data_IF_334847746922
#
_entry.id   IF_334847746922
#
_cell.length_a   1.000
_cell.length_b   1.000
_cell.length_c   1.000
_cell.angle_alpha   90.00
_cell.angle_beta   90.00
_cell.angle_gamma   90.00
#
_symmetry.space_group_name_H-M   'P 1'
#
loop_
_entity.id
_entity.type
_entity.pdbx_description
1 polymer ?
#
# COMPACT_ATOMS: atom_id res chain seq x y z
N UNK A 1 10.49 -26.14 0.90
CA UNK A 1 10.60 -25.39 -0.25
C UNK A 1 11.20 -25.72 -1.15
N UNK A 2 12.29 -26.68 -0.83
CA UNK A 2 13.19 -27.36 -1.89
C UNK A 2 12.45 -27.93 -2.96
N UNK A 3 11.27 -28.80 -2.45
CA UNK A 3 10.40 -29.50 -3.20
C UNK A 3 9.21 -29.09 -4.29
N UNK A 4 9.22 -27.62 -3.61
CA UNK A 4 8.50 -26.97 -4.27
C UNK A 4 9.48 -26.13 -5.63
N UNK A 5 10.19 -25.70 -5.54
CA UNK A 5 11.45 -25.26 -6.30
C UNK A 5 11.67 -26.76 -7.19
N UNK A 6 11.78 -28.14 -6.96
CA UNK A 6 12.30 -29.71 -7.95
C UNK A 6 10.85 -29.55 -8.89
N UNK A 7 9.71 -29.28 -8.12
CA UNK A 7 8.44 -29.25 -8.91
C UNK A 7 8.65 -27.76 -10.06
N UNK A 8 8.82 -26.71 -9.90
CA UNK A 8 8.52 -25.86 -10.31
C UNK A 8 9.39 -25.95 -11.65
N UNK A 9 11.09 -26.37 -11.33
CA UNK A 9 12.44 -26.80 -12.40
C UNK A 9 11.15 -28.13 -13.34
N UNK A 10 11.31 -28.94 -12.61
CA UNK A 10 10.37 -29.84 -13.26
C UNK A 10 9.49 -29.93 -14.44
N UNK A 11 8.49 -29.28 -13.79
CA UNK A 11 7.37 -28.22 -14.80
C UNK A 11 7.78 -27.62 -15.86
N UNK A 12 8.77 -26.71 -15.41
CA UNK A 12 9.09 -25.40 -16.67
C UNK A 12 9.91 -27.23 -17.82
N UNK A 13 10.61 -27.51 -17.64
CA UNK A 13 10.90 -28.21 -18.45
C UNK A 13 10.21 -29.65 -18.81
N UNK A 14 8.94 -30.39 -18.31
CA UNK A 14 8.26 -31.45 -18.76
C UNK A 14 7.47 -30.52 -19.58
N UNK A 15 6.66 -29.24 -19.44
CA UNK A 15 6.03 -28.79 -20.17
C UNK A 15 6.27 -27.68 -21.28
N UNK A 16 7.51 -27.75 -21.45
CA UNK A 16 8.42 -26.54 -22.11
C UNK A 16 8.01 -25.16 -21.93
N UNK A 17 7.74 -24.72 -21.07
CA UNK A 17 7.27 -23.88 -20.81
C UNK A 17 8.04 -22.23 -21.00
N UNK A 18 9.74 -22.60 -21.23
CA UNK A 18 10.47 -21.98 -21.75
C UNK A 18 9.77 -21.10 -23.16
N UNK A 19 8.98 -21.99 -24.25
CA UNK A 19 8.34 -21.48 -25.69
C UNK A 19 7.44 -20.41 -24.81
N UNK A 20 6.84 -20.16 -24.00
CA UNK A 20 5.68 -19.30 -23.34
C UNK A 20 5.90 -17.89 -22.46
N UNK A 21 7.73 -17.87 -22.01
CA UNK A 21 8.26 -16.71 -21.27
C UNK A 21 9.47 -16.25 -22.33
N UNK A 22 8.99 -16.57 -23.84
CA UNK A 22 9.66 -15.64 -24.60
C UNK A 22 9.30 -14.11 -24.65
N UNK A 23 9.71 -13.32 -24.79
CA UNK A 23 9.53 -11.84 -25.18
C UNK A 23 8.32 -11.64 -26.28
N UNK A 24 8.51 -12.36 -27.89
CA UNK A 24 7.98 -12.87 -29.05
C UNK A 24 7.12 -13.06 -28.51
N UNK A 25 6.56 -14.39 -27.56
CA UNK A 25 5.08 -15.08 -26.77
C UNK A 25 4.29 -14.23 -26.37
N UNK A 26 5.21 -13.36 -25.45
CA UNK A 26 4.23 -12.42 -24.38
C UNK A 26 3.75 -11.37 -25.45
N UNK A 27 4.11 -10.93 -26.04
CA UNK A 27 4.02 -9.66 -27.09
C UNK A 27 3.27 -10.28 -28.10
N UNK A 28 2.98 -10.98 -28.67
CA UNK A 28 2.14 -11.25 -29.81
C UNK A 28 0.61 -11.90 -28.89
N UNK A 29 0.59 -12.48 -27.65
CA UNK A 29 -0.61 -12.99 -27.13
C UNK A 29 -1.10 -11.62 -26.82
N UNK A 30 -0.22 -10.40 -26.05
CA UNK A 30 -0.56 -8.74 -26.06
C UNK A 30 -1.35 -8.09 -27.17
N UNK A 31 -0.49 -8.14 -28.18
CA UNK A 31 -1.30 -7.86 -29.27
C UNK A 31 -2.43 -8.20 -29.47
N UNK A 32 -2.59 -9.68 -29.55
CA UNK A 32 -4.28 -9.99 -29.56
C UNK A 32 -5.51 -9.60 -28.38
N UNK A 33 -4.80 -9.43 -27.88
CA UNK A 33 -5.76 -9.00 -26.49
C UNK A 33 -5.84 -7.53 -26.38
N UNK A 34 -5.00 -6.56 -26.99
CA UNK A 34 -5.26 -5.61 -27.16
C UNK A 34 -6.14 -4.92 -28.78
N UNK A 35 -6.08 -6.30 -29.72
CA UNK A 35 -6.89 -5.95 -30.84
C UNK A 35 -8.47 -5.80 -30.48
N UNK A 36 -8.35 -7.15 -29.59
CA UNK A 36 -9.66 -7.86 -29.03
C UNK A 36 -10.56 -6.73 -28.12
N UNK A 37 -9.62 -5.90 -27.28
CA UNK A 37 -9.77 -4.72 -26.77
C UNK A 37 -10.26 -3.84 -27.31
N UNK A 38 -9.82 -3.33 -28.85
CA UNK A 38 -9.88 -2.28 -29.14
C UNK A 38 -11.07 -2.53 -30.15
N UNK A 39 -11.50 -3.26 -30.61
CA UNK A 39 -13.12 -3.85 -31.27
C UNK A 39 -13.95 -4.00 -30.22
N UNK A 40 -13.92 -4.86 -28.95
CA UNK A 40 -14.42 -4.89 -27.91
C UNK A 40 -14.53 -4.27 -26.25
N UNK A 41 -13.99 -2.82 -26.25
CA UNK A 41 -13.64 -2.10 -25.43
C UNK A 41 -14.39 -2.76 -24.01
N UNK A 42 -15.60 -2.43 -23.92
CA UNK A 42 -16.85 -2.39 -23.00
C UNK A 42 -16.51 -4.13 -22.42
N UNK A 43 -16.77 -5.03 -23.27
CA UNK A 43 -16.83 -6.50 -22.84
C UNK A 43 -15.46 -6.65 -22.04
N UNK A 44 -14.02 -6.22 -23.03
CA UNK A 44 -12.50 -6.50 -22.50
C UNK A 44 -12.21 -6.27 -20.92
N UNK A 45 -13.23 -4.45 -20.94
CA UNK A 45 -12.90 -4.07 -19.68
C UNK A 45 -14.02 -4.50 -18.27
N UNK A 46 -14.84 -5.37 -18.82
CA UNK A 46 -15.82 -5.92 -17.81
C UNK A 46 -15.10 -7.42 -17.55
N UNK A 47 -14.68 -8.15 -18.21
CA UNK A 47 -14.14 -9.33 -18.22
C UNK A 47 -12.73 -9.04 -17.39
N UNK A 48 -12.03 -8.11 -17.44
CA UNK A 48 -10.85 -7.59 -17.04
C UNK A 48 -11.56 -7.04 -15.25
N UNK A 49 -12.63 -5.98 -15.35
CA UNK A 49 -12.47 -5.83 -13.86
C UNK A 49 -13.11 -6.72 -12.83
N UNK A 50 -13.95 -7.55 -13.40
CA UNK A 50 -14.75 -8.95 -12.75
C UNK A 50 -13.73 -9.91 -12.47
N UNK A 51 -12.99 -10.38 -12.93
CA UNK A 51 -11.61 -11.07 -12.74
C UNK A 51 -10.84 -10.23 -11.36
N UNK A 52 -10.66 -9.09 -11.85
CA UNK A 52 -9.67 -8.39 -11.15
C UNK A 52 -10.46 -8.76 -9.21
N UNK A 53 -11.54 -8.07 -9.50
CA UNK A 53 -12.75 -8.16 -8.68
C UNK A 53 -12.81 -9.68 -7.67
N UNK A 54 -12.88 -10.39 -8.47
CA UNK A 54 -12.68 -11.66 -7.85
C UNK A 54 -11.32 -12.35 -7.55
N UNK A 55 -10.00 -12.37 -8.23
CA UNK A 55 -9.15 -12.39 -7.24
C UNK A 55 -8.57 -11.76 -5.87
N UNK A 56 -8.79 -10.38 -6.44
CA UNK A 56 -8.61 -9.68 -5.08
C UNK A 56 -9.84 -10.21 -3.85
N UNK A 57 -11.10 -10.19 -4.15
CA UNK A 57 -11.65 -10.86 -3.31
C UNK A 57 -11.01 -12.31 -2.67
N UNK A 58 -10.80 -12.65 -3.42
CA UNK A 58 -10.75 -14.36 -2.96
C UNK A 58 -9.40 -13.99 -2.40
N UNK A 59 -8.63 -13.14 -2.41
CA UNK A 59 -6.77 -12.67 -1.67
C UNK A 59 -6.08 -13.82 -2.21
N UNK A 60 -6.28 -14.19 -3.59
CA UNK A 60 -5.14 -14.37 -4.70
C UNK A 60 -3.95 -13.73 -4.41
N UNK A 61 -2.85 -14.28 -4.28
CA UNK A 61 -1.51 -13.55 -4.69
C UNK A 61 -1.48 -13.18 -6.27
N UNK A 62 -1.24 -11.98 -6.30
CA UNK A 62 -0.78 -11.73 -7.94
C UNK A 62 -1.53 -9.96 -8.06
N UNK A 63 -2.21 -9.61 -6.99
CA UNK A 63 -2.89 -8.38 -7.93
C UNK A 63 -1.93 -7.34 -8.42
N UNK A 64 -0.36 -7.36 -8.35
CA UNK A 64 0.41 -6.44 -9.02
C UNK A 64 0.36 -7.08 -9.67
N UNK A 65 0.43 -8.46 -10.56
CA UNK A 65 1.01 -8.57 -12.32
C UNK A 65 -0.55 -8.12 -12.24
N UNK A 66 -1.66 -8.44 -12.05
CA UNK A 66 -3.22 -7.79 -12.75
C UNK A 66 -3.34 -6.52 -12.76
N UNK A 67 -2.39 -5.61 -11.77
CA UNK A 67 -2.47 -4.04 -12.06
C UNK A 67 -1.67 -3.87 -12.86
N UNK A 68 -0.41 -4.59 -13.55
CA UNK A 68 0.56 -4.34 -15.00
C UNK A 68 -0.12 -4.64 -15.74
N UNK A 69 -0.74 -5.78 -15.95
CA UNK A 69 -1.71 -6.38 -17.07
C UNK A 69 -2.63 -5.34 -17.37
N UNK A 70 -3.65 -4.65 -16.46
CA UNK A 70 -4.56 -3.51 -17.15
C UNK A 70 -3.52 -2.61 -17.73
N UNK A 71 -2.04 -2.15 -16.81
CA UNK A 71 -1.67 -1.11 -17.96
C UNK A 71 -1.16 -1.42 -19.09
N UNK A 72 -0.81 -2.64 -19.79
CA UNK A 72 -0.71 -3.19 -20.25
C UNK A 72 -1.69 -3.15 -21.57
N UNK A 73 -2.91 -3.69 -21.30
CA UNK A 73 -3.62 -3.63 -21.75
C UNK A 73 -4.36 -2.14 -22.17
N UNK A 74 -4.79 -1.66 -21.52
CA UNK A 74 -6.14 -0.52 -21.19
C UNK A 74 -4.92 0.91 -21.28
N UNK A 75 -3.83 1.07 -21.43
CA UNK A 75 -2.94 2.22 -20.67
C UNK A 75 -2.98 2.89 -19.41
N UNK A 76 -2.72 3.78 -19.59
CA UNK A 76 -2.33 4.61 -18.36
C UNK A 76 -3.72 5.12 -17.73
N UNK A 77 -4.66 5.78 -18.15
CA UNK A 77 -5.77 6.32 -17.97
C UNK A 77 -7.10 5.73 -17.76
N UNK A 78 -7.26 4.36 -18.75
CA UNK A 78 -8.19 3.40 -18.77
C UNK A 78 -7.97 2.12 -17.51
N UNK A 79 -6.83 1.86 -17.41
CA UNK A 79 -5.77 0.84 -16.73
C UNK A 79 -6.36 1.63 -15.33
N UNK A 80 -5.61 2.54 -14.79
CA UNK A 80 -5.86 3.46 -13.43
C UNK A 80 -7.01 3.35 -13.12
N UNK A 81 -8.19 3.68 -14.27
CA UNK A 81 -9.59 3.68 -13.35
C UNK A 81 -10.47 2.39 -13.12
N UNK A 82 -9.91 1.25 -13.90
CA UNK A 82 -10.34 -0.17 -13.93
C UNK A 82 -10.04 -1.10 -12.77
N UNK A 83 -8.21 -0.90 -12.66
CA UNK A 83 -7.86 -1.21 -10.94
C UNK A 83 -8.10 -0.56 -9.91
N UNK A 84 -8.11 0.66 -9.93
CA UNK A 84 -8.49 1.06 -9.01
C UNK A 84 -9.58 0.93 -8.27
N UNK A 85 -10.65 0.88 -9.00
CA UNK A 85 -12.14 0.50 -8.64
C UNK A 85 -12.19 -1.08 -8.28
N UNK A 86 -11.76 -1.68 -9.42
CA UNK A 86 -12.25 -3.01 -8.85
C UNK A 86 -11.17 -3.41 -7.58
N UNK A 87 -9.62 -2.96 -7.80
CA UNK A 87 -8.88 -2.99 -6.13
C UNK A 87 -9.38 -2.91 -5.19
N UNK A 88 -10.19 -1.60 -5.00
CA UNK A 88 -10.74 -1.77 -4.00
C UNK A 88 -12.07 -2.22 -3.74
N UNK A 89 -12.96 -2.95 -4.81
CA UNK A 89 -14.34 -3.34 -4.46
C UNK A 89 -13.59 -4.84 -3.70
N UNK A 90 -13.06 -5.59 -5.13
CA UNK A 90 -12.32 -6.39 -4.49
C UNK A 90 -11.75 -6.98 -3.12
N UNK A 91 -10.65 -5.74 -2.16
CA UNK A 91 -10.53 -5.64 -1.56
C UNK A 91 -11.68 -5.33 0.04
N UNK A 92 -12.58 -4.75 -0.64
CA UNK A 92 -13.97 -4.56 0.53
C UNK A 92 -14.31 -6.03 0.41
N UNK A 93 -14.72 -6.62 -0.45
CA UNK A 93 -15.52 -8.22 -0.24
C UNK A 93 -14.07 -9.28 0.14
N UNK A 94 -12.51 -9.13 0.23
CA UNK A 94 -12.31 -9.67 1.14
C UNK A 94 -12.05 -9.07 2.35
N UNK A 95 -12.47 -7.88 2.76
CA UNK A 95 -12.48 -7.77 3.83
C UNK A 95 -13.86 -8.39 4.67
N UNK A 96 -15.07 -8.02 4.00
CA UNK A 96 -16.14 -8.80 4.49
C UNK A 96 -16.42 -10.27 4.59
N UNK A 97 -15.51 -10.92 3.60
CA UNK A 97 -15.80 -12.10 4.06
C UNK A 97 -14.81 -12.69 5.72
N UNK A 98 -13.35 -11.88 5.57
CA UNK A 98 -12.82 -11.77 6.76
C UNK A 98 -13.92 -11.82 8.05
N UNK A 99 -14.33 -10.53 7.92
CA UNK A 99 -15.54 -9.81 9.21
C UNK A 99 -16.20 -11.24 9.48
N UNK A 100 -17.05 -11.56 8.65
CA UNK A 100 -18.56 -12.08 8.34
C UNK A 100 -17.97 -13.83 8.78
N UNK A 101 -17.17 -14.34 7.37
CA UNK A 101 -17.01 -15.37 7.38
C UNK A 101 -15.39 -16.71 7.96
N UNK A 102 -14.90 -15.76 8.18
CA UNK A 102 -13.27 -15.90 8.10
C UNK A 102 -12.62 -15.46 9.68
N UNK A 103 -13.71 -14.97 10.44
CA UNK A 103 -13.20 -14.55 11.74
C UNK A 103 -11.92 -15.32 12.54
N UNK A 104 -12.36 -16.48 12.71
CA UNK A 104 -12.11 -17.30 13.56
C UNK A 104 -10.36 -17.82 13.32
N UNK A 105 -10.57 -18.16 11.31
CA UNK A 105 -9.30 -18.30 11.14
C UNK A 105 -7.94 -17.17 10.69
N UNK A 106 -8.56 -16.37 10.66
CA UNK A 106 -7.80 -14.74 10.29
C UNK A 106 -7.16 -14.62 11.88
N UNK A 107 -7.64 -14.81 12.97
CA UNK A 107 -7.44 -14.03 13.99
C UNK A 107 -6.49 -15.45 14.33
N UNK A 108 -6.85 -16.49 14.61
CA UNK A 108 -5.73 -17.60 14.70
C UNK A 108 -4.26 -17.69 13.65
N UNK A 109 -4.54 -17.07 12.57
CA UNK A 109 -3.19 -17.51 11.85
C UNK A 109 -2.71 -16.08 11.54
N UNK A 110 -3.23 -14.37 11.99
CA UNK A 110 -2.59 -13.56 12.49
C UNK A 110 -2.76 -12.88 12.90
N UNK A 111 -3.25 -13.44 14.51
CA UNK A 111 -3.64 -12.41 15.95
C UNK A 111 -2.78 -11.45 16.08
N UNK A 112 -1.26 -11.89 15.69
CA UNK A 112 -0.05 -10.95 16.45
C UNK A 112 -0.09 -9.79 15.11
N UNK A 113 -0.14 -9.70 14.23
CA UNK A 113 -0.70 -8.43 13.65
C UNK A 113 -1.52 -7.47 13.78
N UNK A 114 -2.84 -7.96 14.73
CA UNK A 114 -4.20 -7.25 15.42
C UNK A 114 -3.39 -6.37 16.26
N UNK A 115 -2.85 -6.34 17.31
CA UNK A 115 -2.75 -5.43 18.46
C UNK A 115 -1.64 -3.97 17.92
N UNK A 116 -0.98 -3.78 16.62
CA UNK A 116 -0.27 -2.87 16.75
C UNK A 116 -1.50 -1.81 15.44
N UNK A 117 -2.60 -2.56 14.56
CA UNK A 117 -3.41 -2.58 13.80
C UNK A 117 -4.65 -1.96 15.22
N UNK A 118 -4.90 -2.17 16.17
CA UNK A 118 -5.83 -1.72 16.62
C UNK A 118 -5.80 -0.53 17.39
N UNK A 119 -4.03 -0.65 17.62
CA UNK A 119 -3.78 0.84 18.35
C UNK A 119 -3.78 1.78 17.68
N UNK A 120 -3.09 1.33 15.94
CA UNK A 120 -2.88 2.66 15.26
C UNK A 120 -4.64 3.44 14.88
N UNK A 121 -5.63 2.00 14.60
CA UNK A 121 -6.80 2.65 14.82
C UNK A 121 -7.63 3.41 15.92
N UNK A 122 -6.86 2.92 17.05
CA UNK A 122 -7.71 4.18 17.98
C UNK A 122 -7.01 5.23 17.93
N UNK A 123 -5.73 5.29 17.90
CA UNK A 123 -4.70 6.47 17.37
C UNK A 123 -5.41 7.37 16.25
N UNK A 124 -5.44 7.11 15.56
CA UNK A 124 -5.61 7.20 13.65
C UNK A 124 -7.01 6.94 13.24
N UNK A 125 -7.71 6.22 13.69
CA UNK A 125 -8.87 6.09 13.12
C UNK A 125 -8.44 5.54 11.50
N UNK A 126 -9.97 5.75 10.23
CA UNK A 126 -9.39 5.41 9.58
C UNK A 126 -8.20 6.20 8.38
N UNK A 127 -7.52 7.24 9.17
CA UNK A 127 -6.25 8.04 8.63
C UNK A 127 -4.96 6.77 8.89
N UNK A 128 -5.19 5.98 9.87
CA UNK A 128 -4.09 4.59 9.73
C UNK A 128 -4.75 3.91 8.69
N UNK A 129 -5.57 3.45 8.27
CA UNK A 129 -5.79 2.50 7.20
C UNK A 129 -5.19 3.22 5.46
N UNK A 130 -5.55 4.52 5.91
CA UNK A 130 -5.02 5.16 4.75
C UNK A 130 -3.60 5.24 4.70
N UNK A 131 -2.84 5.54 5.81
CA UNK A 131 -1.01 5.88 5.87
C UNK A 131 -0.98 4.20 5.57
N UNK A 132 -1.25 3.38 5.89
CA UNK A 132 -0.93 1.81 5.30
C UNK A 132 -0.98 1.05 3.76
N UNK A 133 -2.20 1.95 3.46
CA UNK A 133 -2.04 1.78 2.09
C UNK A 133 -1.35 2.47 0.86
N UNK A 134 -1.03 4.02 1.82
CA UNK A 134 0.07 4.48 1.05
C UNK A 134 1.13 3.74 0.83
N UNK A 135 1.55 3.76 2.31
CA UNK A 135 3.05 2.97 2.13
C UNK A 135 2.80 1.18 2.00
N UNK A 136 2.98 0.37 1.38
CA UNK A 136 2.98 -0.83 1.15
C UNK A 136 3.95 -1.97 2.29
N UNK A 137 3.77 -1.53 2.64
CA UNK A 137 4.75 -2.28 4.08
C UNK A 137 4.08 -4.02 4.35
N UNK A 138 2.87 -3.55 4.40
CA UNK A 138 2.24 -5.23 4.40
C UNK A 138 1.60 -5.15 2.64
N UNK A 139 1.32 -6.83 3.26
CA UNK A 139 1.03 -7.86 2.00
C UNK A 139 -0.53 -6.80 1.57
N UNK A 140 -0.80 -6.89 0.41
CA UNK A 140 -2.08 -6.38 0.44
C UNK A 140 -3.26 -6.96 0.71
N UNK A 141 -3.67 -8.11 0.63
CA UNK A 141 -4.21 -9.30 1.13
C UNK A 141 -4.47 -9.29 2.62
N UNK A 142 -3.06 -9.34 3.32
CA UNK A 142 -2.62 -9.33 5.09
C UNK A 142 -3.76 -7.67 5.40
N UNK A 143 -3.65 -6.78 4.67
CA UNK A 143 -4.39 -5.64 5.11
C UNK A 143 -5.64 -6.12 4.67
N UNK A 144 -6.21 -6.31 4.01
CA UNK A 144 -7.95 -6.53 3.71
C UNK A 144 -8.49 -7.47 4.93
N UNK A 145 -7.54 -8.78 5.04
CA UNK A 145 -8.38 -9.86 6.12
C UNK A 145 -8.11 -9.67 7.52
N UNK A 146 -6.80 -8.40 7.88
CA UNK A 146 -7.03 -8.32 9.80
C UNK A 146 -7.54 -6.71 9.84
N UNK A 147 -8.03 -5.98 8.55
CA UNK A 147 -9.31 -4.93 8.73
C UNK A 147 -10.47 -5.26 8.53
N UNK A 148 -11.25 -6.67 8.41
CA UNK A 148 -11.85 -7.50 8.87
C UNK A 148 -12.33 -7.77 10.06
N UNK A 149 -10.92 -7.54 10.77
CA UNK A 149 -11.63 -7.71 12.57
C UNK A 149 -11.28 -6.83 13.46
N UNK A 150 -11.28 -5.70 12.87
CA UNK A 150 -11.45 -4.46 13.28
C UNK A 150 -12.76 -3.53 13.33
N UNK A 151 -13.10 -2.38 14.15
CA UNK A 151 -14.17 -1.96 14.06
C UNK A 151 -14.62 -0.73 13.15
N UNK A 152 -13.70 -1.06 12.28
CA UNK A 152 -13.78 -0.09 10.89
C UNK A 152 -15.07 -0.08 10.26
N UNK A 153 -15.86 0.95 9.80
CA UNK A 153 -17.18 0.95 9.35
C UNK A 153 -16.29 0.76 7.63
N UNK A 154 -17.18 -0.20 6.64
CA UNK A 154 -17.29 -0.45 5.36
C UNK A 154 -16.81 0.21 4.46
N UNK A 155 -18.00 1.52 4.68
CA UNK A 155 -17.52 2.97 3.91
C UNK A 155 -15.97 3.77 3.95
N UNK A 156 -15.59 3.56 4.96
CA UNK A 156 -14.61 4.46 5.73
C UNK A 156 -13.42 3.45 4.84
N UNK A 157 -13.51 1.93 5.23
CA UNK A 157 -12.19 0.78 4.27
C UNK A 157 -12.51 1.12 3.38
N UNK A 158 -13.36 1.00 2.46
CA UNK A 158 -13.66 1.48 0.54
C UNK A 158 -12.86 2.72 0.32
N UNK A 159 -13.49 3.84 1.33
CA UNK A 159 -12.82 5.05 0.84
C UNK A 159 -11.37 5.24 1.48
N UNK A 160 -11.40 4.75 2.15
CA UNK A 160 -9.75 4.69 2.75
C UNK A 160 -8.73 4.27 1.66
N UNK A 161 -9.28 2.94 1.30
CA UNK A 161 -8.06 2.02 0.59
C UNK A 161 -8.30 2.66 -1.11
N UNK A 162 -9.79 3.32 -1.05
CA UNK A 162 -9.67 3.80 -2.64
C UNK A 162 -8.30 4.91 -2.53
N UNK A 163 -8.89 6.17 -1.83
CA UNK A 163 -7.81 6.56 -1.51
C UNK A 163 -6.06 6.70 -1.50
N UNK A 164 -5.94 5.37 -0.59
CA UNK A 164 -4.42 5.27 0.08
C UNK A 164 -4.03 4.35 -1.16
N UNK A 165 -4.73 3.75 -2.02
CA UNK A 165 -3.67 3.26 -3.43
C UNK A 165 -3.73 3.91 -4.65
N UNK A 166 -4.76 5.04 -4.61
CA UNK A 166 -4.66 5.39 -6.10
C UNK A 166 -3.52 5.72 -6.77
N UNK A 167 -2.36 6.82 -6.01
CA UNK A 167 -1.29 6.95 -6.37
C UNK A 167 -0.23 5.91 -6.77
N UNK A 168 -0.53 4.46 -5.63
CA UNK A 168 0.29 3.96 -5.85
C UNK A 168 -0.29 2.78 -7.87
N UNK A 169 -1.22 2.91 -7.13
CA UNK A 169 -2.27 2.43 -8.52
C UNK A 169 -1.58 2.91 -10.06
N UNK A 170 -1.64 3.97 -9.89
CA UNK A 170 -1.61 4.78 -11.07
C UNK A 170 0.07 4.54 -11.61
N UNK A 171 0.85 4.42 -10.85
CA UNK A 171 2.23 3.94 -10.83
C UNK A 171 2.71 2.48 -11.51
N UNK A 172 1.76 1.82 -10.91
CA UNK A 172 1.90 0.53 -11.49
C UNK A 172 1.35 0.35 -12.66
N UNK A 173 0.51 0.66 -12.93
CA UNK A 173 -0.81 0.74 -14.20
C UNK A 173 0.80 1.79 -15.14
N UNK A 174 0.91 2.70 -14.97
CA UNK A 174 2.26 3.04 -15.80
C UNK A 174 3.38 2.21 -16.24
N UNK A 175 3.90 1.68 -15.13
CA UNK A 175 5.19 0.84 -15.30
C UNK A 175 4.21 -0.58 -16.22
N UNK A 176 3.16 -0.91 -16.12
CA UNK A 176 2.51 -2.08 -17.17
C UNK A 176 2.32 -0.99 -18.62
N UNK A 177 1.74 0.20 -18.68
CA UNK A 177 2.17 0.42 -19.86
C UNK A 177 2.94 0.77 -20.61
N UNK A 178 4.45 1.26 -19.96
CA UNK A 178 5.75 1.28 -20.41
C UNK A 178 6.37 -0.43 -20.51
N UNK A 179 6.05 -1.56 -19.96
CA UNK A 179 6.89 -2.51 -20.19
C UNK A 179 6.13 -3.30 -21.57
N UNK A 180 4.96 -2.60 -21.85
CA UNK A 180 3.76 -3.06 -23.45
C UNK A 180 4.26 -3.07 -24.54
N UNK A 181 5.24 -1.65 -24.31
CA UNK A 181 5.81 -1.03 -25.06
C UNK A 181 7.43 -1.75 -25.37
N UNK A 182 7.91 -2.35 -25.36
CA UNK A 182 9.14 -2.96 -25.02
C UNK A 182 9.02 -3.90 -26.54
N UNK A 183 9.64 -3.96 -27.66
CA UNK A 183 9.84 -4.44 -28.37
C UNK A 183 11.36 -5.24 -28.40
N UNK A 184 11.80 -4.80 -27.22
CA UNK A 184 13.40 -5.15 -27.65
C UNK A 184 13.90 -5.16 -26.45
N UNK A 185 14.81 -5.93 -26.01
CA UNK A 185 16.31 -5.82 -24.29
C UNK A 185 16.74 -4.71 -24.21
N UNK A 186 16.84 -3.98 -25.11
CA UNK A 186 17.21 -2.48 -25.21
C UNK A 186 16.26 -1.48 -25.30
N UNK A 187 15.11 -1.63 -25.18
CA UNK A 187 13.78 -1.37 -24.66
C UNK A 187 13.66 -1.23 -23.17
N UNK A 188 14.29 -2.08 -22.52
CA UNK A 188 14.13 -2.28 -21.00
C UNK A 188 15.24 -1.24 -20.52
N UNK A 189 16.10 -0.10 -21.29
CA UNK A 189 16.92 0.39 -20.67
C UNK A 189 16.33 2.03 -21.35
N UNK A 190 15.24 2.26 -21.97
CA UNK A 190 14.95 3.36 -22.31
C UNK A 190 14.29 4.35 -21.35
N UNK A 191 14.66 5.35 -21.44
CA UNK A 191 14.35 6.58 -20.42
C UNK A 191 13.16 6.42 -19.52
N UNK A 192 12.04 6.45 -20.51
CA UNK A 192 10.38 6.19 -19.87
C UNK A 192 10.49 4.70 -18.79
N UNK A 193 10.82 3.36 -19.00
CA UNK A 193 10.91 2.41 -18.58
C UNK A 193 11.62 2.71 -17.00
N UNK A 194 13.07 3.27 -17.77
CA UNK A 194 13.74 3.17 -16.13
C UNK A 194 13.24 4.76 -14.86
N UNK A 195 12.32 5.74 -15.69
CA UNK A 195 11.71 6.78 -15.14
C UNK A 195 10.69 5.66 -14.01
N UNK A 196 9.75 5.32 -14.93
CA UNK A 196 9.04 4.05 -14.12
C UNK A 196 9.52 3.36 -12.94
N UNK A 197 10.37 2.95 -13.35
CA UNK A 197 11.40 1.85 -12.36
C UNK A 197 11.71 2.69 -11.21
N UNK A 198 11.98 3.80 -11.25
CA UNK A 198 12.81 4.71 -10.50
C UNK A 198 11.48 5.73 -9.49
N UNK A 199 10.64 5.70 -10.26
CA UNK A 199 9.41 6.11 -9.26
C UNK A 199 8.86 5.05 -8.56
N UNK A 200 9.01 3.44 -9.29
CA UNK A 200 8.14 2.45 -8.25
C UNK A 200 9.01 2.49 -6.96
N UNK A 201 10.06 2.45 -7.40
CA UNK A 201 10.89 2.65 -6.08
C UNK A 201 10.98 3.57 -5.17
N UNK A 202 11.11 4.67 -5.57
CA UNK A 202 10.81 5.84 -4.90
C UNK A 202 9.58 6.03 -4.21
N UNK A 203 8.33 5.43 -4.52
CA UNK A 203 7.09 5.58 -4.24
C UNK A 203 6.88 5.59 -2.24
N UNK A 204 7.26 4.55 -2.43
CA UNK A 204 7.14 4.34 -0.58
C UNK A 204 7.87 5.12 0.36
N UNK A 205 9.19 5.80 -0.15
CA UNK A 205 9.83 7.36 0.29
C UNK A 205 9.08 7.98 0.68
N UNK A 206 8.11 8.52 -1.11
CA UNK A 206 7.42 9.70 -1.23
C UNK A 206 6.30 9.44 -0.48
N UNK A 207 5.71 8.86 -0.49
CA UNK A 207 4.52 8.34 0.86
C UNK A 207 4.99 8.25 1.93
N UNK A 208 6.11 7.78 2.58
CA UNK A 208 6.12 8.36 3.86
C UNK A 208 6.64 9.75 4.46
N UNK A 209 7.35 10.26 3.33
CA UNK A 209 7.32 11.86 3.62
C UNK A 209 6.23 12.64 3.37
N UNK A 210 5.51 12.71 2.33
CA UNK A 210 4.11 13.02 2.60
C UNK A 210 3.03 13.02 3.90
N UNK A 211 3.29 11.49 4.19
CA UNK A 211 2.67 11.28 5.83
C UNK A 211 3.37 12.06 6.94
N UNK A 212 4.51 11.92 6.50
CA UNK A 212 4.88 12.64 7.62
C UNK A 212 4.59 13.98 7.57
N UNK A 213 4.91 15.14 6.60
CA UNK A 213 3.93 16.48 6.27
C UNK A 213 2.60 16.75 7.00
N UNK A 214 1.89 15.54 6.54
CA UNK A 214 0.14 15.86 7.12
C UNK A 214 0.23 15.20 8.69
N UNK A 215 0.92 14.09 8.84
CA UNK A 215 1.17 13.93 10.40
C UNK A 215 1.77 15.20 11.55
N UNK A 216 2.61 15.87 10.88
CA UNK A 216 3.40 17.04 11.56
C UNK A 216 2.23 18.37 11.50
N UNK A 217 1.73 18.83 10.58
CA UNK A 217 0.51 19.72 10.49
C UNK A 217 -0.57 19.24 11.06
N UNK A 218 -1.40 18.13 11.54
CA UNK A 218 -2.16 17.77 12.53
C UNK A 218 -1.74 17.98 14.16
N UNK A 219 -0.19 17.85 14.08
CA UNK A 219 0.16 18.17 15.39
C UNK A 219 -0.22 19.32 16.04
N UNK A 220 0.61 20.04 14.91
CA UNK A 220 1.20 21.74 14.75
C UNK A 220 0.01 22.49 14.72
N UNK A 221 -1.63 21.87 14.46
CA UNK A 221 -2.83 22.36 14.19
C UNK A 221 -2.84 23.39 15.70
N UNK A 222 -3.43 24.70 15.65
CA UNK A 222 -3.68 25.43 16.72
C UNK A 222 -2.65 26.09 17.39
N UNK A 223 -0.86 25.10 17.24
CA UNK A 223 0.08 25.80 17.88
C UNK A 223 0.33 27.44 17.55
N UNK A 224 0.22 28.13 17.93
CA UNK A 224 0.54 29.49 18.21
C UNK A 224 2.05 29.68 18.72
N UNK A 225 3.08 30.13 17.93
CA UNK A 225 4.29 30.14 18.90
C UNK A 225 4.46 30.85 19.86
N UNK A 226 4.17 30.94 21.21
CA UNK A 226 4.04 31.76 22.03
C UNK A 226 5.11 33.09 21.60
N UNK A 227 4.71 34.30 22.14
CA UNK A 227 5.78 35.67 22.37
C UNK A 227 6.32 35.44 22.84
N UNK A 228 6.43 35.23 24.44
CA UNK A 228 7.06 34.86 25.91
C UNK A 228 6.74 33.78 26.27
N UNK A 229 8.11 33.20 27.08
CA UNK A 229 8.06 32.17 28.16
C UNK A 229 7.64 32.01 29.36
N UNK A 230 7.41 31.66 30.24
CA UNK A 230 6.84 31.87 31.71
C UNK A 230 8.18 31.00 32.40
N UNK A 231 9.14 30.27 31.80
CA UNK A 231 10.35 29.11 32.32
C UNK A 231 11.78 29.26 31.22
N UNK A 232 12.73 29.61 31.66
CA UNK A 232 13.79 28.65 30.85
C UNK A 232 13.71 27.93 30.14
N UNK A 233 13.07 26.56 31.56
CA UNK A 233 13.85 25.17 31.48
C UNK A 233 12.74 24.72 31.75
N UNK A 234 12.05 23.30 31.48
CA UNK A 234 10.73 22.70 31.73
C UNK A 234 11.51 21.32 31.77
N UNK A 235 11.58 20.48 33.07
CA UNK A 235 11.44 19.41 33.11
C UNK A 235 10.60 18.48 33.99
N UNK A 236 10.40 17.33 32.51
CA UNK A 236 9.17 16.55 32.57
C UNK A 236 9.96 15.50 33.38
N UNK A 237 9.09 14.82 34.34
CA UNK A 237 9.54 13.87 35.21
C UNK A 237 10.30 14.36 36.20
N UNK A 238 9.34 13.71 37.31
CA UNK A 238 10.14 14.60 38.94
C UNK A 238 11.28 13.58 39.75
N UNK A 239 11.74 12.43 38.64
CA UNK A 239 12.55 10.94 39.01
C UNK A 239 14.18 11.43 39.46
N UNK A 240 14.60 10.84 40.10
CA UNK A 240 16.51 11.53 40.29
C UNK A 240 17.14 12.19 39.21
N UNK A 241 16.75 11.66 38.67
CA UNK A 241 17.32 12.88 37.18
C UNK A 241 17.17 14.21 36.73
N UNK A 242 15.22 13.85 37.17
CA UNK A 242 14.79 15.13 36.59
C UNK A 242 15.16 16.20 37.47
N UNK A 243 14.94 15.77 39.21
CA UNK A 243 15.20 16.45 40.31
C UNK A 243 16.19 17.26 40.02
N UNK A 244 17.64 16.81 40.06
CA UNK A 244 19.25 17.33 39.69
C UNK A 244 19.19 17.71 38.83
N UNK A 245 18.25 17.97 37.32
CA UNK A 245 18.50 18.74 36.29
C UNK A 245 17.79 20.62 36.74
N UNK A 246 16.53 19.65 37.63
CA UNK A 246 15.81 21.08 37.99
C UNK A 246 16.33 22.04 38.80
N UNK A 247 17.11 21.45 40.02
CA UNK A 247 18.20 21.93 40.90
C UNK A 247 19.30 22.41 40.47
N UNK A 248 20.15 21.90 39.58
CA UNK A 248 21.23 22.64 38.68
C UNK A 248 20.77 23.84 38.18
N UNK A 249 19.57 23.47 37.36
CA UNK A 249 18.89 24.78 36.25
C UNK A 249 18.55 26.18 37.63
N UNK A 250 18.02 25.76 38.46
CA UNK A 250 17.42 26.50 39.46
C UNK A 250 18.70 27.36 40.01
N UNK A 251 19.47 26.53 40.11
CA UNK A 251 21.42 27.09 40.75
C UNK A 251 21.38 28.05 39.81
N UNK A 252 21.18 28.08 39.05
CA UNK A 252 22.27 28.83 37.40
C UNK A 252 21.38 29.65 37.52
N UNK A 253 20.37 30.30 37.87
CA UNK A 253 19.25 31.13 38.13
C UNK A 253 18.10 31.53 36.74
N UNK A 254 18.40 30.03 36.13
CA UNK A 254 16.83 30.04 35.39
C UNK A 254 15.56 29.87 36.11
N UNK A 255 14.46 30.59 35.29
CA UNK A 255 12.78 30.11 35.63
C UNK A 255 12.99 28.42 35.59
N UNK A 256 12.84 27.83 35.94
CA UNK A 256 12.36 26.22 36.00
C UNK A 256 11.05 26.07 36.36
N UNK A 257 10.06 25.04 35.49
CA UNK A 257 9.07 24.24 35.88
C UNK A 257 9.28 22.99 35.67
N UNK A 258 9.26 22.13 36.73
CA UNK A 258 9.34 20.93 36.82
C UNK A 258 7.40 20.09 36.92
N UNK A 259 7.59 19.25 36.34
CA UNK A 259 5.58 18.53 36.01
C UNK A 259 6.46 16.76 35.93
N UNK A 260 5.07 16.58 36.56
CA UNK A 260 5.15 15.16 37.22
C UNK A 260 4.01 14.51 36.77
N UNK A 261 4.06 13.66 36.63
CA UNK A 261 2.35 12.83 36.68
C UNK A 261 2.18 11.47 37.69
N UNK A 262 1.64 12.11 38.22
CA UNK A 262 0.51 11.14 39.34
C UNK A 262 0.21 9.68 38.75
#
# INVERSE_FOLDING_TARGET
LLGLIAIAIGSYFLFDLGQYLTLDFVQSQLAAVQAYKDDNFATAAAIYFVGYVLAAGLSIPGALLLTLVGGAIFGVFWGTLLVSFASSIGATGAFLASRLLLRDWVQSRFGDYLAPINKGMERDGTFYLFSIRMVPVFPYFMVNLLMGLTPIKTSSYYLASQAGMFASTMVFVNAGSELAQITSLSGLVSGSVLFSFVLLGTLPLLAKFSLGIVQRNKVMRGYTKPKNFDANVVVVGAGSAGLVAALIAAGAKARVVLIEKH
#
